data_IF_290176525096
#
_entry.id   IF_290176525096
#
_cell.length_a   1.000
_cell.length_b   1.000
_cell.length_c   1.000
_cell.angle_alpha   90.00
_cell.angle_beta   90.00
_cell.angle_gamma   90.00
#
_symmetry.space_group_name_H-M   'P 1'
#
loop_
_entity.id
_entity.type
_entity.pdbx_description
1 polymer ?
#
# COMPACT_ATOMS: atom_id res chain seq x y z
N UNK A 1 -0.26 -3.35 14.96
CA UNK A 1 0.12 -4.23 16.67
C UNK A 1 1.02 -5.19 15.60
N UNK A 2 1.87 -5.24 17.22
CA UNK A 2 3.24 -6.73 16.91
C UNK A 2 2.68 -8.10 16.17
N UNK A 3 3.20 -8.91 15.43
CA UNK A 3 2.83 -10.00 15.09
C UNK A 3 2.56 -10.78 16.23
N UNK A 4 1.57 -11.83 15.57
CA UNK A 4 1.44 -12.99 17.01
C UNK A 4 2.72 -13.89 17.41
N UNK A 5 2.39 -14.35 18.78
CA UNK A 5 3.51 -14.96 19.32
C UNK A 5 5.02 -13.67 19.72
N UNK A 6 4.78 -12.42 19.45
CA UNK A 6 5.67 -11.31 19.67
C UNK A 6 5.51 -11.54 21.28
N UNK A 7 6.82 -11.57 22.01
CA UNK A 7 6.78 -11.32 23.29
C UNK A 7 7.08 -9.82 23.51
N UNK A 8 6.63 -9.00 24.59
CA UNK A 8 7.03 -7.36 24.67
C UNK A 8 7.62 -7.77 26.15
N UNK A 9 9.13 -6.94 26.52
CA UNK A 9 9.44 -5.95 27.04
C UNK A 9 9.43 -5.20 27.56
N UNK A 10 9.28 -4.38 28.31
CA UNK A 10 9.19 -2.84 28.86
C UNK A 10 10.54 -2.64 29.29
N UNK A 11 11.06 -1.71 28.90
CA UNK A 11 12.46 -1.04 29.28
C UNK A 11 12.10 0.14 30.46
N UNK A 12 11.77 -0.12 31.52
CA UNK A 12 11.74 0.97 33.03
C UNK A 12 11.90 2.17 32.76
N UNK A 13 13.26 2.57 32.03
CA UNK A 13 13.94 3.63 31.87
C UNK A 13 14.50 3.90 31.00
N UNK A 14 14.56 4.86 29.79
CA UNK A 14 15.13 5.11 28.67
C UNK A 14 16.84 5.63 29.25
N UNK A 15 17.57 4.53 29.57
CA UNK A 15 18.76 4.33 29.60
C UNK A 15 19.78 4.32 28.60
N UNK A 16 19.52 3.92 27.15
CA UNK A 16 20.55 3.51 26.22
C UNK A 16 19.80 2.36 25.43
N UNK A 17 21.11 2.04 24.41
CA UNK A 17 20.58 0.68 23.87
C UNK A 17 20.75 -0.49 24.95
N UNK A 18 22.13 -0.39 25.26
CA UNK A 18 22.36 -1.23 26.47
C UNK A 18 21.55 -1.77 27.32
N UNK A 19 20.64 -0.82 27.82
CA UNK A 19 19.61 -0.65 29.20
C UNK A 19 18.45 -1.34 28.42
N UNK A 20 18.26 -1.08 26.91
CA UNK A 20 17.22 -1.63 26.04
C UNK A 20 16.80 -3.52 26.23
N UNK A 21 18.43 -3.86 26.06
CA UNK A 21 18.68 -5.27 25.98
C UNK A 21 19.25 -6.01 27.06
N UNK A 22 19.18 -5.05 28.07
CA UNK A 22 19.75 -5.63 29.30
C UNK A 22 18.01 -6.55 29.99
N UNK A 23 16.86 -4.88 29.69
CA UNK A 23 15.37 -5.38 30.04
C UNK A 23 15.21 -6.54 29.65
N UNK A 24 15.65 -7.22 28.08
CA UNK A 24 15.01 -8.67 27.98
C UNK A 24 16.06 -9.83 28.26
N UNK A 25 16.91 -9.69 29.05
CA UNK A 25 18.14 -10.58 29.77
C UNK A 25 17.25 -11.90 29.73
N UNK A 26 15.79 -11.95 30.60
CA UNK A 26 15.02 -13.19 31.11
C UNK A 26 14.66 -14.11 30.08
N UNK A 27 14.85 -13.93 28.96
CA UNK A 27 14.37 -14.13 26.83
C UNK A 27 16.14 -14.71 26.55
N UNK A 28 16.74 -13.54 26.97
CA UNK A 28 18.15 -13.66 26.31
C UNK A 28 19.05 -14.93 27.20
N UNK A 29 19.07 -15.25 28.23
CA UNK A 29 19.13 -16.32 28.64
C UNK A 29 18.51 -17.52 28.45
N UNK A 30 17.28 -17.48 27.71
CA UNK A 30 16.37 -19.28 27.57
C UNK A 30 17.17 -18.99 26.09
N UNK A 31 17.76 -18.56 25.18
CA UNK A 31 18.38 -18.37 23.86
C UNK A 31 19.78 -19.10 23.84
N UNK A 32 20.02 -19.94 22.69
CA UNK A 32 21.45 -20.28 22.34
C UNK A 32 22.16 -18.79 21.48
N UNK A 33 21.52 -17.84 20.51
CA UNK A 33 21.78 -16.94 19.63
C UNK A 33 20.98 -15.61 20.39
N UNK A 34 21.60 -14.49 20.11
CA UNK A 34 20.07 -13.47 19.82
C UNK A 34 20.88 -12.27 18.82
N UNK A 35 20.10 -12.52 18.16
CA UNK A 35 20.24 -10.94 16.96
C UNK A 35 19.25 -9.92 17.49
N UNK A 36 19.99 -8.74 17.30
CA UNK A 36 19.76 -7.66 18.28
C UNK A 36 19.07 -6.28 17.06
N UNK A 37 18.12 -6.01 16.20
CA UNK A 37 17.61 -4.95 14.99
C UNK A 37 17.65 -3.50 16.07
N UNK A 38 17.84 -2.56 15.29
CA UNK A 38 17.28 -1.28 15.36
C UNK A 38 15.79 -1.14 15.12
N UNK A 39 14.72 -0.38 15.76
CA UNK A 39 13.72 -0.78 15.80
C UNK A 39 13.38 1.02 14.62
N UNK A 40 14.02 1.52 14.16
CA UNK A 40 14.47 2.80 13.89
C UNK A 40 14.85 2.51 12.07
N UNK A 41 15.67 1.42 11.88
CA UNK A 41 16.19 0.76 10.61
C UNK A 41 15.09 -0.30 9.82
N UNK A 42 14.21 0.16 9.27
CA UNK A 42 12.77 -0.78 8.95
C UNK A 42 13.56 -1.36 7.80
N UNK A 43 14.12 -0.54 6.28
CA UNK A 43 14.53 -1.53 5.59
C UNK A 43 16.06 -2.39 5.25
N UNK A 44 16.52 -2.83 6.55
CA UNK A 44 16.95 -4.30 6.45
C UNK A 44 16.72 -5.18 5.81
N UNK A 45 17.41 -6.03 4.89
CA UNK A 45 16.81 -6.80 4.31
C UNK A 45 16.87 -8.39 5.34
N UNK A 46 16.31 -9.24 4.18
CA UNK A 46 16.42 -10.73 5.09
C UNK A 46 17.26 -11.35 4.98
N UNK A 47 18.21 -10.71 3.70
CA UNK A 47 18.90 -11.31 2.59
C UNK A 47 20.20 -11.22 3.98
N UNK A 48 20.61 -9.86 3.79
CA UNK A 48 21.90 -9.10 4.88
C UNK A 48 21.59 -9.69 6.27
N UNK A 49 20.64 -9.89 6.76
CA UNK A 49 20.22 -10.65 7.89
C UNK A 49 20.70 -12.16 8.16
N UNK A 50 20.23 -12.82 7.36
CA UNK A 50 21.25 -14.20 6.69
C UNK A 50 22.76 -14.16 6.78
N UNK A 51 22.91 -13.21 5.57
CA UNK A 51 24.71 -12.88 5.93
C UNK A 51 25.11 -12.78 6.82
N UNK A 52 24.49 -12.20 7.52
CA UNK A 52 25.12 -11.73 9.33
C UNK A 52 25.53 -12.79 9.75
N UNK A 53 24.12 -13.52 10.42
CA UNK A 53 24.06 -14.65 10.93
C UNK A 53 25.07 -15.84 10.48
N UNK A 54 24.93 -16.10 9.17
CA UNK A 54 25.89 -17.01 8.62
C UNK A 54 27.84 -16.69 9.17
N UNK A 55 27.62 -15.85 8.49
CA UNK A 55 29.04 -14.89 9.07
C UNK A 55 29.28 -15.13 10.85
N UNK A 56 28.28 -15.54 11.49
CA UNK A 56 28.40 -15.53 12.60
C UNK A 56 28.62 -17.07 13.27
N UNK A 57 27.84 -17.77 12.26
CA UNK A 57 27.68 -19.12 12.53
C UNK A 57 29.44 -19.55 12.08
N UNK A 58 30.05 -19.29 11.32
CA UNK A 58 30.85 -19.57 10.44
C UNK A 58 32.54 -19.11 10.97
N UNK A 59 31.84 -17.90 11.99
CA UNK A 59 33.18 -17.20 12.79
C UNK A 59 33.70 -17.89 14.39
N UNK A 60 32.18 -18.13 14.37
CA UNK A 60 32.67 -19.13 16.61
C UNK A 60 32.76 -18.00 17.63
N UNK A 61 32.56 -16.34 17.07
CA UNK A 61 32.32 -15.50 17.76
C UNK A 61 31.56 -15.51 18.70
N UNK A 62 31.77 -14.69 19.98
CA UNK A 62 30.47 -14.02 21.08
C UNK A 62 30.21 -12.90 20.19
N UNK A 63 30.42 -12.42 19.46
CA UNK A 63 29.85 -11.29 18.67
C UNK A 63 29.59 -11.07 17.30
N UNK A 64 29.02 -11.07 16.80
CA UNK A 64 29.30 -10.34 15.22
C UNK A 64 28.27 -9.19 15.12
N UNK A 65 28.92 -8.24 14.70
CA UNK A 65 28.42 -6.50 14.54
C UNK A 65 28.08 -6.81 12.82
N UNK A 66 27.60 -5.97 12.36
CA UNK A 66 26.74 -6.05 10.91
C UNK A 66 27.72 -4.41 10.86
N UNK A 67 28.65 -4.14 9.70
CA UNK A 67 29.36 -2.79 9.57
C UNK A 67 28.73 -2.62 8.22
N UNK A 68 29.29 -1.15 7.83
CA UNK A 68 29.20 -0.53 6.21
C UNK A 68 30.50 0.14 6.11
N UNK A 69 30.59 0.58 4.91
CA UNK A 69 31.88 1.69 4.71
C UNK A 69 31.41 2.30 3.94
N UNK A 70 31.46 3.85 4.41
CA UNK A 70 30.71 4.59 3.77
C UNK A 70 31.61 5.97 3.49
N UNK A 71 31.43 7.07 2.47
CA UNK A 71 32.66 7.99 1.89
C UNK A 71 32.00 9.01 3.00
N UNK A 72 31.24 9.43 3.57
CA UNK A 72 30.79 10.55 4.55
C UNK A 72 30.28 9.51 5.92
N UNK A 73 30.84 9.16 7.03
CA UNK A 73 30.47 8.42 8.02
C UNK A 73 29.57 9.37 8.46
N UNK A 74 29.36 10.79 8.47
CA UNK A 74 28.54 12.01 9.58
C UNK A 74 29.32 10.98 11.19
N UNK A 75 27.89 11.01 11.69
CA UNK A 75 28.05 10.87 13.36
C UNK A 75 27.63 9.25 13.47
N UNK A 76 28.00 8.37 12.75
CA UNK A 76 27.79 7.19 12.88
C UNK A 76 29.29 6.34 13.90
N UNK A 77 28.91 5.65 15.00
CA UNK A 77 30.00 5.21 15.39
C UNK A 77 31.10 4.70 14.77
N UNK A 78 32.55 4.83 14.75
CA UNK A 78 33.43 4.16 14.28
C UNK A 78 33.79 2.95 14.69
N UNK A 79 34.36 1.81 13.66
CA UNK A 79 34.92 0.75 13.84
C UNK A 79 36.24 0.75 14.20
N UNK A 80 36.76 0.70 15.44
CA UNK A 80 38.23 0.61 15.14
C UNK A 80 38.22 -0.66 15.83
N UNK A 81 39.89 -1.29 14.99
CA UNK A 81 40.28 -2.72 14.27
C UNK A 81 41.88 -2.61 14.94
N UNK A 82 42.36 -3.40 15.44
CA UNK A 82 43.45 -4.21 15.80
C UNK A 82 44.21 -4.35 14.89
N UNK A 83 45.51 -4.44 15.05
CA UNK A 83 46.57 -4.66 13.98
C UNK A 83 46.83 -5.96 12.94
N UNK A 84 45.26 -6.97 14.09
CA UNK A 84 45.29 -7.76 13.09
C UNK A 84 44.12 -8.00 12.47
N UNK A 85 43.11 -6.41 12.34
CA UNK A 85 42.18 -6.66 11.94
C UNK A 85 40.88 -6.72 12.00
N UNK A 86 41.07 -7.46 13.61
CA UNK A 86 40.04 -7.73 14.68
C UNK A 86 39.20 -6.45 15.23
N UNK A 87 38.12 -6.50 15.43
CA UNK A 87 37.17 -5.20 15.86
C UNK A 87 37.31 -4.96 16.87
N UNK A 88 37.81 -4.20 17.56
CA UNK A 88 38.63 -3.52 19.19
C UNK A 88 37.46 -2.90 20.06
N UNK A 89 36.88 -2.03 19.21
CA UNK A 89 35.72 -1.29 19.68
C UNK A 89 34.95 -0.26 19.04
N UNK A 90 34.26 0.27 19.20
CA UNK A 90 32.89 1.17 18.33
C UNK A 90 33.33 2.49 19.03
N UNK A 91 33.68 3.38 18.37
CA UNK A 91 34.05 4.69 18.99
C UNK A 91 32.57 6.04 18.66
N UNK A 92 31.92 6.64 19.49
CA UNK A 92 30.77 7.10 19.29
C UNK A 92 31.82 8.66 18.19
N UNK A 93 30.88 9.38 17.48
CA UNK A 93 31.16 10.38 16.79
C UNK A 93 29.71 11.41 16.53
N UNK A 94 29.06 11.39 17.99
CA UNK A 94 27.49 12.21 17.90
C UNK A 94 27.70 13.81 18.08
N UNK A 95 29.11 13.60 18.91
CA UNK A 95 29.31 14.68 20.08
C UNK A 95 30.86 15.27 19.53
N UNK A 96 31.11 16.47 19.44
CA UNK A 96 32.72 17.37 19.67
C UNK A 96 33.51 16.89 20.50
N UNK A 97 34.52 15.83 20.23
CA UNK A 97 35.15 15.27 21.37
C UNK A 97 35.24 13.76 21.62
N UNK A 98 34.40 13.07 21.26
CA UNK A 98 33.57 11.58 21.56
C UNK A 98 34.80 10.87 20.37
N UNK A 99 35.24 11.46 19.49
CA UNK A 99 35.99 10.82 18.28
C UNK A 99 37.21 11.44 17.98
N UNK A 100 38.71 11.18 17.90
CA UNK A 100 39.93 11.74 17.79
C UNK A 100 39.87 12.14 16.45
N UNK A 101 40.74 12.81 15.44
CA UNK A 101 40.51 13.67 14.25
C UNK A 101 41.11 12.00 13.62
N UNK A 102 41.71 11.14 13.83
CA UNK A 102 42.44 9.95 13.25
C UNK A 102 41.11 8.53 13.26
N UNK A 103 40.58 8.94 14.23
CA UNK A 103 38.99 7.94 14.33
C UNK A 103 38.21 8.38 13.40
N UNK A 104 38.26 9.91 13.41
CA UNK A 104 37.25 10.32 12.32
C UNK A 104 37.28 10.05 11.56
N UNK A 105 38.35 9.71 10.60
CA UNK A 105 38.73 9.41 9.33
C UNK A 105 38.18 7.70 8.65
N UNK A 106 37.89 7.09 9.92
CA UNK A 106 37.61 5.71 9.84
C UNK A 106 36.66 5.88 9.30
N UNK A 107 36.35 5.21 7.73
CA UNK A 107 35.13 4.95 6.75
C UNK A 107 33.92 3.64 7.47
N UNK A 108 34.78 2.54 7.70
CA UNK A 108 33.70 1.48 8.03
C UNK A 108 33.14 2.31 9.83
N UNK A 109 31.84 2.02 9.64
CA UNK A 109 30.65 2.34 10.93
C UNK A 109 29.92 1.50 11.14
N UNK A 110 29.45 1.23 12.42
CA UNK A 110 28.64 0.22 13.07
C UNK A 110 27.25 0.82 12.52
N UNK A 111 26.97 -0.54 11.92
CA UNK A 111 25.01 -0.30 11.21
C UNK A 111 24.21 -0.34 12.33
N UNK A 112 24.41 -0.78 13.85
CA UNK A 112 23.40 -0.71 14.63
C UNK A 112 22.82 -2.29 14.53
N UNK A 113 23.35 -3.44 14.03
CA UNK A 113 22.93 -4.56 14.20
C UNK A 113 24.07 -5.56 14.55
N UNK A 114 23.64 -6.76 15.52
CA UNK A 114 24.18 -7.64 16.02
C UNK A 114 23.71 -8.76 16.17
N UNK A 115 24.84 -10.06 16.00
CA UNK A 115 24.58 -11.22 16.37
C UNK A 115 25.25 -11.50 17.40
N UNK A 116 24.57 -12.25 18.47
CA UNK A 116 25.90 -12.53 19.98
C UNK A 116 25.14 -13.57 20.66
N UNK A 117 26.32 -14.67 20.74
CA UNK A 117 25.88 -16.13 21.42
C UNK A 117 25.28 -15.14 23.21
N UNK A 118 24.01 -16.06 23.49
CA UNK A 118 23.84 -16.01 24.52
C UNK A 118 24.35 -15.67 26.00
N UNK A 119 24.59 -16.44 26.00
CA UNK A 119 25.33 -16.22 27.62
C UNK A 119 26.89 -15.42 27.54
N UNK A 120 27.59 -15.05 26.84
CA UNK A 120 28.38 -14.11 26.68
C UNK A 120 27.89 -12.75 26.87
N UNK A 121 27.05 -12.33 26.47
CA UNK A 121 26.28 -11.14 25.67
C UNK A 121 25.60 -10.87 27.48
N UNK A 122 24.64 -12.24 27.87
CA UNK A 122 24.17 -12.09 29.45
C UNK A 122 25.21 -11.20 30.97
N UNK A 123 26.67 -12.28 30.50
CA UNK A 123 27.39 -11.76 31.39
C UNK A 123 28.13 -10.31 31.05
N UNK A 124 28.24 -10.05 29.94
CA UNK A 124 28.76 -8.63 29.29
C UNK A 124 27.93 -7.76 29.52
N UNK A 125 26.34 -7.27 29.61
CA UNK A 125 25.17 -6.66 29.87
C UNK A 125 25.15 -6.82 31.36
N UNK A 126 25.66 -7.83 32.24
CA UNK A 126 25.88 -7.29 33.67
C UNK A 126 26.77 -6.49 34.12
N UNK A 127 28.08 -6.11 33.70
CA UNK A 127 29.11 -5.56 33.81
C UNK A 127 29.23 -3.92 32.76
N UNK A 128 27.99 -3.89 32.07
CA UNK A 128 27.91 -2.17 31.27
C UNK A 128 28.02 -1.09 32.25
N UNK A 129 28.53 -0.08 31.75
CA UNK A 129 28.87 0.93 32.63
C UNK A 129 28.18 2.23 31.73
N UNK A 130 27.77 3.25 32.27
CA UNK A 130 26.94 4.72 31.96
C UNK A 130 27.83 5.79 32.02
N UNK A 131 29.27 5.89 32.23
CA UNK A 131 30.11 6.42 32.59
C UNK A 131 30.40 7.53 31.27
N UNK A 132 29.28 7.74 30.94
CA UNK A 132 29.82 8.24 29.58
C UNK A 132 29.13 9.69 29.38
N UNK A 133 29.23 10.97 28.59
CA UNK A 133 28.59 11.97 28.84
C UNK A 133 26.77 11.94 28.88
N UNK A 134 26.60 10.99 28.01
CA UNK A 134 24.85 11.24 28.44
C UNK A 134 24.36 10.34 29.18
N UNK A 135 25.22 9.81 29.84
CA UNK A 135 24.60 8.55 31.15
C UNK A 135 23.78 7.40 30.40
N UNK A 136 24.16 6.89 29.42
CA UNK A 136 23.39 5.82 29.16
C UNK A 136 24.52 4.42 28.44
N UNK A 137 23.78 3.11 28.75
CA UNK A 137 24.66 2.27 28.84
C UNK A 137 24.05 1.89 27.21
N UNK A 138 25.65 2.06 26.73
CA UNK A 138 25.78 1.72 24.96
C UNK A 138 25.95 0.29 24.73
N UNK A 139 25.11 -0.36 24.24
CA UNK A 139 25.38 -1.59 23.21
C UNK A 139 26.82 -2.32 22.89
N UNK A 140 27.45 -1.11 21.94
CA UNK A 140 28.82 -1.41 21.46
C UNK A 140 29.39 -1.51 22.60
N UNK A 141 29.54 -1.16 24.03
CA UNK A 141 30.57 -1.34 25.00
C UNK A 141 30.50 -2.98 25.26
N UNK A 142 29.71 -3.82 24.93
CA UNK A 142 29.83 -5.53 24.97
C UNK A 142 30.72 -5.54 24.83
N UNK A 143 31.55 -5.39 23.15
CA UNK A 143 32.46 -6.04 22.62
C UNK A 143 33.76 -5.70 23.37
N UNK A 144 34.16 -4.47 23.75
CA UNK A 144 35.55 -4.91 24.57
C UNK A 144 34.99 -5.63 25.31
N UNK A 145 34.60 -5.83 26.62
CA UNK A 145 34.12 -6.78 27.77
C UNK A 145 33.83 -8.10 27.32
N UNK A 146 33.43 -8.32 26.15
CA UNK A 146 33.49 -9.89 25.73
C UNK A 146 35.42 -10.29 25.19
N UNK A 147 35.51 -9.17 24.49
CA UNK A 147 37.23 -9.54 24.56
C UNK A 147 38.19 -9.87 25.75
N UNK A 148 37.81 -8.62 26.75
CA UNK A 148 38.63 -8.49 27.73
C UNK A 148 38.08 -10.11 28.82
N UNK A 149 37.23 -10.98 28.25
CA UNK A 149 36.63 -12.21 28.63
C UNK A 149 37.64 -13.49 28.05
N UNK A 150 37.82 -12.48 26.86
CA UNK A 150 38.48 -13.81 25.78
C UNK A 150 38.13 -14.08 25.12
N UNK A 151 36.91 -13.90 24.85
CA UNK A 151 35.94 -13.73 23.33
C UNK A 151 36.27 -13.31 22.17
N UNK A 152 36.18 -14.14 20.96
CA UNK A 152 36.08 -13.06 19.53
C UNK A 152 35.26 -12.42 19.37
N UNK A 153 35.46 -11.16 18.74
CA UNK A 153 34.66 -10.31 18.21
C UNK A 153 34.62 -10.33 17.10
N UNK A 154 33.65 -10.36 15.92
CA UNK A 154 33.62 -10.59 14.31
C UNK A 154 32.94 -9.29 13.91
N UNK A 155 32.89 -8.84 12.64
CA UNK A 155 32.31 -7.89 12.22
C UNK A 155 32.10 -8.87 10.80
N UNK A 156 30.84 -8.27 10.16
CA UNK A 156 30.18 -8.49 8.94
C UNK A 156 30.49 -7.31 8.20
N UNK A 157 30.74 -6.98 6.83
CA UNK A 157 30.52 -5.97 6.52
C UNK A 157 29.30 -6.41 4.89
N UNK A 158 28.71 -5.30 4.92
CA UNK A 158 27.67 -4.86 4.08
C UNK A 158 27.85 -3.86 2.89
N UNK A 159 27.17 -4.31 1.63
CA UNK A 159 27.25 -3.10 0.83
C UNK A 159 25.51 -2.44 0.71
N UNK A 160 25.07 -2.87 1.57
CA UNK A 160 23.14 -2.49 1.38
C UNK A 160 23.12 -1.16 2.70
N UNK A 161 23.29 -0.16 1.66
CA UNK A 161 23.17 1.11 2.40
C UNK A 161 22.05 0.91 3.09
N UNK A 162 20.71 0.67 2.81
CA UNK A 162 19.66 1.07 3.85
C UNK A 162 20.01 0.03 6.08
N UNK A 163 20.61 -0.30 5.58
CA UNK A 163 21.02 -0.77 7.20
C UNK A 163 21.52 0.70 7.74
N UNK A 164 21.88 2.05 7.61
CA UNK A 164 22.40 3.12 8.28
C UNK A 164 21.28 3.83 7.60
N UNK A 165 19.96 4.14 6.94
CA UNK A 165 19.00 4.47 6.77
C UNK A 165 17.97 4.17 8.28
N UNK A 166 18.18 5.49 9.32
CA UNK A 166 17.38 5.43 10.23
C UNK A 166 16.19 6.72 10.49
N UNK A 167 15.34 6.16 11.08
CA UNK A 167 14.03 7.20 11.21
C UNK A 167 13.96 7.75 12.49
N UNK A 168 14.71 9.03 12.40
CA UNK A 168 14.74 9.89 13.27
C UNK A 168 13.74 11.08 13.35
N UNK A 169 13.35 11.49 12.22
CA UNK A 169 12.20 12.67 11.87
C UNK A 169 11.17 12.14 11.05
N UNK A 170 10.75 12.87 10.27
CA UNK A 170 9.58 12.75 9.54
C UNK A 170 10.13 12.93 8.02
N UNK A 171 11.43 13.79 7.71
CA UNK A 171 11.93 13.64 6.82
C UNK A 171 12.61 12.47 6.63
N UNK A 172 13.69 11.85 6.99
CA UNK A 172 14.46 10.43 7.42
C UNK A 172 12.90 9.89 6.85
N UNK A 173 11.99 9.66 7.42
CA UNK A 173 10.51 8.54 6.83
C UNK A 173 10.28 8.92 5.47
N UNK A 174 10.60 10.16 5.01
CA UNK A 174 9.84 10.26 3.47
C UNK A 174 10.87 9.76 2.33
N UNK A 175 12.53 9.52 3.16
CA UNK A 175 13.53 9.01 2.55
C UNK A 175 13.39 7.84 2.25
N UNK A 176 13.65 7.01 3.70
CA UNK A 176 12.93 5.98 3.89
C UNK A 176 11.88 5.39 2.86
N UNK A 177 10.53 5.59 2.73
CA UNK A 177 9.57 5.62 2.60
C UNK A 177 9.90 5.81 0.82
N UNK A 178 10.34 6.77 0.20
CA UNK A 178 10.97 6.61 -1.35
C UNK A 178 12.19 5.37 -1.62
N UNK A 179 13.21 5.16 -0.81
CA UNK A 179 13.90 3.79 -1.19
C UNK A 179 13.12 2.69 -1.06
N UNK A 180 12.61 2.24 0.04
CA UNK A 180 10.99 1.05 0.16
C UNK A 180 9.99 1.33 -1.70
N UNK A 181 9.72 2.08 -1.45
CA UNK A 181 8.78 2.09 -3.25
C UNK A 181 9.64 1.79 -4.44
N UNK A 182 10.86 2.18 -4.42
CA UNK A 182 11.79 2.18 -5.31
C UNK A 182 12.32 0.75 -5.38
N UNK A 183 12.48 0.03 -4.28
CA UNK A 183 12.85 -1.34 -4.24
C UNK A 183 11.12 -2.09 -4.81
N UNK A 184 10.18 -1.89 -4.21
CA UNK A 184 9.28 -2.57 -4.76
C UNK A 184 8.61 -2.16 -6.02
N UNK A 185 8.68 -1.24 -6.51
CA UNK A 185 8.90 -0.94 -7.96
C UNK A 185 10.04 -1.49 -8.82
N UNK A 186 11.11 -1.39 -8.61
CA UNK A 186 12.00 -2.36 -9.28
C UNK A 186 11.97 -4.08 -9.63
N UNK A 187 11.54 -4.41 -8.13
CA UNK A 187 11.00 -5.87 -8.16
C UNK A 187 10.42 -6.25 -8.71
N UNK A 188 9.26 -5.57 -9.38
CA UNK A 188 7.62 -5.74 -10.11
C UNK A 188 8.38 -5.86 -11.60
N UNK A 189 9.38 -4.42 -11.94
CA UNK A 189 9.41 -4.29 -13.49
C UNK A 189 10.84 -5.53 -13.65
N UNK A 190 11.20 -6.12 -12.40
CA UNK A 190 12.20 -7.81 -12.82
C UNK A 190 11.59 -8.67 -13.56
N UNK A 191 10.49 -8.48 -12.59
CA UNK A 191 9.03 -9.53 -12.80
C UNK A 191 8.63 -9.28 -14.01
N UNK A 192 8.64 -8.51 -14.96
CA UNK A 192 7.95 -8.38 -16.40
C UNK A 192 6.91 -6.88 -16.48
N UNK A 193 6.43 -6.54 -15.57
CA UNK A 193 5.59 -5.67 -15.33
C UNK A 193 6.10 -4.20 -15.56
N UNK A 194 5.32 -3.17 -17.43
CA UNK A 194 5.70 -2.22 -17.19
C UNK A 194 5.23 -1.25 -16.60
N UNK A 195 5.93 -0.53 -16.14
CA UNK A 195 5.98 0.67 -14.83
C UNK A 195 6.51 2.30 -15.77
N UNK A 196 5.71 2.87 -16.30
CA UNK A 196 5.55 4.13 -17.58
C UNK A 196 6.62 5.66 -16.32
N UNK A 197 5.99 5.64 -15.29
CA UNK A 197 6.98 6.83 -14.72
C UNK A 197 6.41 5.44 -13.14
N UNK A 198 7.96 5.49 -12.60
CA UNK A 198 8.23 5.48 -11.52
C UNK A 198 8.10 6.31 -10.32
N UNK A 199 8.36 7.42 -10.69
CA UNK A 199 8.19 8.28 -9.82
C UNK A 199 6.99 9.10 -9.46
N UNK A 200 5.60 8.47 -10.03
CA UNK A 200 4.65 9.18 -9.81
C UNK A 200 3.96 7.66 -9.16
N UNK A 201 4.37 6.47 -9.14
CA UNK A 201 3.24 5.47 -8.91
C UNK A 201 3.80 4.97 -7.81
N UNK A 202 2.77 4.58 -7.04
CA UNK A 202 2.66 4.23 -5.92
C UNK A 202 2.12 2.45 -5.64
N UNK A 203 2.73 1.76 -5.05
CA UNK A 203 2.43 0.06 -4.70
C UNK A 203 2.67 -0.14 -3.62
N UNK A 204 1.95 -0.90 -3.07
CA UNK A 204 1.76 -1.28 -1.59
C UNK A 204 2.45 -2.48 -1.36
N UNK A 205 3.26 -3.12 -0.68
CA UNK A 205 3.97 -4.17 -0.68
C UNK A 205 3.14 -5.52 -0.60
N UNK A 206 1.61 -4.91 -0.54
CA UNK A 206 0.88 -6.77 -0.58
C UNK A 206 0.13 -6.68 -2.28
N UNK A 207 0.43 -6.01 -2.77
CA UNK A 207 0.03 -5.67 -4.21
C UNK A 207 0.75 -7.25 -4.83
N UNK A 208 -0.23 -7.68 -5.71
CA UNK A 208 0.42 -8.60 -6.94
C UNK A 208 0.19 -8.08 -8.43
N UNK A 209 1.19 -8.17 -8.84
CA UNK A 209 1.23 -7.66 -10.75
C UNK A 209 2.09 -9.04 -11.28
N UNK A 210 0.84 -8.96 -12.51
CA UNK A 210 1.39 -10.68 -13.44
C UNK A 210 2.51 -9.65 -14.05
N UNK A 211 3.26 -10.36 -14.82
CA UNK A 211 4.30 -10.11 -15.90
C UNK A 211 2.86 -9.83 -17.21
N UNK A 212 3.84 -8.74 -18.16
CA UNK A 212 3.46 -8.12 -18.83
C UNK A 212 2.37 -7.05 -18.48
N UNK A 213 1.41 -6.64 -17.46
CA UNK A 213 1.08 -5.71 -17.05
C UNK A 213 1.26 -4.37 -17.15
N UNK A 214 0.79 -3.66 -17.22
CA UNK A 214 1.36 -2.08 -17.80
C UNK A 214 0.83 -1.11 -16.84
N UNK A 215 1.34 -0.44 -16.07
CA UNK A 215 1.32 0.76 -14.96
C UNK A 215 1.33 1.93 -15.66
N UNK A 216 0.35 2.93 -16.17
CA UNK A 216 0.23 4.68 -16.65
C UNK A 216 0.65 5.21 -15.37
N UNK A 217 0.93 6.30 -15.63
CA UNK A 217 1.78 7.41 -14.16
C UNK A 217 0.45 7.90 -13.41
N UNK A 218 1.35 8.44 -12.80
CA UNK A 218 -0.17 8.76 -11.41
C UNK A 218 -0.88 7.50 -10.85
N UNK A 219 -0.63 6.76 -11.11
CA UNK A 219 -1.67 4.94 -10.79
C UNK A 219 -0.80 4.92 -9.28
N UNK A 220 -1.74 4.27 -8.30
CA UNK A 220 -1.93 4.29 -6.98
C UNK A 220 -2.60 2.60 -6.73
N UNK A 221 -1.67 1.77 -6.33
CA UNK A 221 -2.38 0.27 -6.06
C UNK A 221 -2.13 0.10 -4.72
N UNK A 222 -3.10 -0.02 -4.04
CA UNK A 222 -2.78 -0.38 -2.52
C UNK A 222 -3.63 -1.77 -1.93
N UNK A 223 -3.46 -1.88 -0.36
CA UNK A 223 -3.78 -3.54 -0.03
C UNK A 223 -3.20 -4.70 -0.61
N UNK A 224 -4.21 -5.50 -0.67
CA UNK A 224 -4.48 -6.93 -1.40
C UNK A 224 -4.56 -6.21 -3.17
N UNK A 225 -4.47 -5.24 -3.53
CA UNK A 225 -4.84 -5.33 -5.19
C UNK A 225 -4.37 -6.33 -5.88
N UNK A 226 -4.91 -6.83 -6.94
CA UNK A 226 -3.93 -8.05 -8.12
C UNK A 226 -4.65 -7.08 -9.23
N UNK A 227 -2.98 -7.55 -10.05
CA UNK A 227 -3.24 -7.07 -11.67
C UNK A 227 -3.08 -7.72 -12.37
N UNK A 228 -3.97 -8.42 -13.49
CA UNK A 228 -3.53 -9.89 -14.04
C UNK A 228 -2.61 -9.46 -15.46
N UNK A 229 -2.66 -10.42 -16.07
CA UNK A 229 -1.34 -10.22 -17.26
C UNK A 229 -2.22 -9.74 -18.20
N UNK A 230 -1.33 -8.50 -19.16
CA UNK A 230 -1.81 -7.61 -20.21
C UNK A 230 -2.92 -6.66 -19.89
N UNK A 231 -3.05 -6.65 -18.43
CA UNK A 231 -3.94 -5.61 -18.03
C UNK A 231 -3.23 -4.15 -17.98
N UNK A 232 -4.09 -3.50 -18.70
CA UNK A 232 -3.52 -1.34 -18.53
C UNK A 232 -4.14 -0.93 -17.44
N UNK A 233 -3.70 -0.27 -16.55
CA UNK A 233 -3.90 0.09 -15.15
C UNK A 233 -3.40 2.02 -15.20
N UNK A 234 -3.96 3.02 -15.58
CA UNK A 234 -4.23 4.31 -15.42
C UNK A 234 -4.17 4.88 -16.50
N UNK A 235 -3.83 6.07 -17.00
CA UNK A 235 -3.14 7.24 -15.78
C UNK A 235 -4.23 7.84 -14.88
N UNK A 236 -3.59 8.38 -13.46
CA UNK A 236 -4.42 8.55 -12.63
C UNK A 236 -5.30 7.81 -12.01
N UNK A 237 -5.39 6.78 -11.91
CA UNK A 237 -6.17 5.83 -11.30
C UNK A 237 -5.41 5.36 -9.84
N UNK A 238 -6.90 5.55 -8.62
CA UNK A 238 -6.60 4.51 -7.21
C UNK A 238 -7.42 3.26 -7.10
N UNK A 239 -6.67 2.41 -6.87
CA UNK A 239 -7.13 0.80 -6.82
C UNK A 239 -7.12 0.33 -5.17
N UNK A 240 -7.65 -0.27 -4.24
CA UNK A 240 -7.59 -0.31 -2.85
C UNK A 240 -8.43 -1.86 -2.80
N UNK A 241 -7.75 -3.09 -2.67
CA UNK A 241 -8.24 -4.33 -2.45
C UNK A 241 -9.14 -4.63 -3.47
N UNK A 242 -8.66 -4.21 -4.88
CA UNK A 242 -9.13 -4.56 -6.17
C UNK A 242 -8.82 -5.75 -6.93
N UNK A 243 -9.65 -6.65 -7.43
CA UNK A 243 -8.89 -7.67 -8.45
C UNK A 243 -9.01 -6.83 -9.68
N UNK A 244 -8.10 -6.95 -10.68
CA UNK A 244 -8.33 -6.63 -11.93
C UNK A 244 -7.91 -7.73 -13.43
N UNK A 245 -8.92 -8.36 -13.81
CA UNK A 245 -8.27 -9.54 -14.55
C UNK A 245 -7.51 -9.56 -15.54
N UNK A 246 -6.77 -9.80 -16.46
CA UNK A 246 -5.84 -10.07 -17.77
C UNK A 246 -6.81 -9.64 -18.72
N UNK A 247 -5.47 -8.56 -19.15
CA UNK A 247 -5.75 -7.96 -20.84
C UNK A 247 -7.16 -6.91 -20.25
N UNK A 248 -7.77 -6.65 -18.82
CA UNK A 248 -8.55 -5.42 -18.41
C UNK A 248 -7.41 -3.92 -18.63
N UNK A 249 -8.73 -2.97 -19.00
CA UNK A 249 -8.25 -1.62 -18.86
C UNK A 249 -8.88 -0.79 -17.95
N UNK A 250 -7.89 0.06 -17.09
CA UNK A 250 -8.97 0.63 -15.79
C UNK A 250 -8.01 2.27 -16.26
N UNK A 251 -9.25 3.21 -16.88
CA UNK A 251 -8.46 4.55 -16.69
C UNK A 251 -9.13 5.31 -16.13
N UNK A 252 -8.43 6.35 -15.42
CA UNK A 252 -8.30 7.28 -14.85
C UNK A 252 -9.72 7.23 -14.14
N UNK A 253 -9.59 6.12 -13.07
CA UNK A 253 -10.91 5.87 -11.83
C UNK A 253 -10.32 5.25 -10.71
N UNK A 254 -11.92 5.25 -9.79
CA UNK A 254 -11.26 5.02 -8.46
C UNK A 254 -12.06 3.77 -7.84
N UNK A 255 -11.35 2.41 -7.73
CA UNK A 255 -11.79 1.40 -7.60
C UNK A 255 -11.91 0.46 -6.30
N UNK A 256 -12.03 0.32 -5.70
CA UNK A 256 -12.35 -0.14 -4.06
C UNK A 256 -13.20 -1.26 -3.68
N UNK A 257 -12.27 -2.44 -3.03
CA UNK A 257 -13.29 -3.67 -3.12
C UNK A 257 -14.09 -4.32 -4.00
N UNK A 258 -13.42 -4.25 -4.86
CA UNK A 258 -14.39 -4.66 -6.43
C UNK A 258 -13.55 -5.89 -7.23
N UNK A 259 -14.13 -6.20 -8.17
CA UNK A 259 -13.47 -7.22 -9.32
C UNK A 259 -13.78 -6.89 -11.01
N UNK A 260 -12.91 -6.33 -11.94
CA UNK A 260 -13.00 -6.38 -12.87
C UNK A 260 -12.34 -7.40 -13.55
N UNK A 261 -13.62 -8.33 -14.36
CA UNK A 261 -12.84 -9.54 -15.25
C UNK A 261 -12.37 -8.99 -16.27
N UNK A 262 -11.63 -10.40 -16.71
CA UNK A 262 -11.07 -10.58 -18.14
C UNK A 262 -11.49 -9.62 -18.92
N UNK A 263 -10.66 -8.78 -20.09
CA UNK A 263 -11.19 -8.13 -21.00
C UNK A 263 -12.19 -6.58 -20.82
N UNK A 264 -12.48 -6.67 -19.43
CA UNK A 264 -13.03 -5.03 -19.15
C UNK A 264 -12.58 -4.17 -19.72
N UNK A 265 -13.24 -3.01 -19.64
CA UNK A 265 -13.00 -1.49 -19.92
C UNK A 265 -13.53 -0.85 -18.48
N UNK A 266 -12.63 0.09 -17.63
CA UNK A 266 -13.26 0.56 -16.97
C UNK A 266 -12.95 2.37 -16.72
N UNK A 267 -13.87 3.52 -16.87
CA UNK A 267 -13.56 4.71 -16.72
C UNK A 267 -13.38 5.16 -18.19
N UNK A 268 -13.00 6.42 -18.45
CA UNK A 268 -12.35 7.74 -17.59
C UNK A 268 -13.58 7.68 -16.38
N UNK A 269 -12.91 8.41 -15.02
CA UNK A 269 -13.55 9.01 -14.18
C UNK A 269 -14.72 8.00 -13.64
N UNK A 270 -14.57 6.44 -13.34
CA UNK A 270 -16.19 5.87 -13.28
C UNK A 270 -15.19 5.15 -11.38
N UNK A 271 -16.51 5.12 -10.61
CA UNK A 271 -15.87 4.90 -9.47
C UNK A 271 -16.95 3.53 -9.11
N UNK A 272 -15.97 2.18 -8.71
CA UNK A 272 -16.43 1.03 -8.58
C UNK A 272 -16.14 1.12 -7.06
N UNK A 273 -17.80 0.74 -6.22
CA UNK A 273 -17.46 0.50 -4.70
C UNK A 273 -17.41 -0.98 -4.46
N UNK A 274 -17.41 -1.24 -3.45
CA UNK A 274 -17.11 -2.76 -2.68
C UNK A 274 -18.51 -3.34 -2.92
N UNK A 275 -17.95 -4.90 -3.49
CA UNK A 275 -19.29 -5.54 -4.09
C UNK A 275 -19.49 -5.35 -6.08
N UNK A 276 -19.07 -4.28 -6.26
CA UNK A 276 -19.19 -4.25 -7.45
C UNK A 276 -18.51 -5.63 -8.48
N UNK A 277 -18.91 -5.79 -9.34
CA UNK A 277 -18.41 -6.73 -10.05
C UNK A 277 -18.33 -7.00 -11.37
N UNK A 278 -17.57 -6.77 -12.60
CA UNK A 278 -17.73 -6.82 -14.03
C UNK A 278 -17.24 -8.01 -14.28
N UNK A 279 -18.43 -8.71 -15.12
CA UNK A 279 -17.81 -10.30 -15.85
C UNK A 279 -16.90 -10.17 -17.38
N UNK A 280 -15.94 -10.80 -17.43
CA UNK A 280 -15.64 -10.60 -18.51
C UNK A 280 -16.38 -9.68 -19.79
N UNK A 281 -15.88 -8.74 -20.71
CA UNK A 281 -15.62 -8.03 -21.36
C UNK A 281 -16.77 -6.65 -21.01
N UNK A 282 -16.94 -6.89 -20.20
CA UNK A 282 -18.52 -5.90 -19.43
C UNK A 282 -17.40 -4.74 -19.47
N UNK A 283 -18.31 -3.40 -19.31
CA UNK A 283 -18.03 -1.93 -19.22
C UNK A 283 -18.62 -1.04 -18.50
N UNK A 284 -17.60 -0.26 -17.66
CA UNK A 284 -18.06 0.42 -16.72
C UNK A 284 -17.82 1.69 -17.82
N UNK A 285 -18.33 3.08 -18.26
CA UNK A 285 -17.73 3.79 -18.73
C UNK A 285 -17.37 5.65 -17.85
N UNK A 286 -17.74 6.57 -18.60
CA UNK A 286 -17.57 7.85 -18.19
C UNK A 286 -18.82 8.19 -17.07
N UNK A 287 -17.85 8.90 -15.86
CA UNK A 287 -18.80 8.99 -14.76
C UNK A 287 -20.09 7.85 -14.22
N UNK A 288 -19.47 7.22 -14.31
CA UNK A 288 -20.41 5.32 -14.07
C UNK A 288 -19.84 5.13 -12.46
N UNK A 289 -20.95 5.27 -11.68
CA UNK A 289 -21.25 4.55 -10.35
C UNK A 289 -21.41 3.15 -10.07
N UNK A 290 -20.56 2.11 -10.17
CA UNK A 290 -21.30 0.62 -8.99
C UNK A 290 -21.41 0.59 -7.88
N UNK A 291 -22.32 0.00 -7.45
CA UNK A 291 -22.01 -0.27 -5.74
C UNK A 291 -22.86 -1.45 -5.46
N UNK A 292 -22.23 -2.59 -4.88
CA UNK A 292 -22.72 -3.60 -4.97
C UNK A 292 -23.53 -4.24 -5.79
N UNK A 293 -23.29 -4.10 -7.18
CA UNK A 293 -23.28 -4.14 -8.28
C UNK A 293 -22.92 -5.30 -9.13
N UNK A 294 -23.40 -6.30 -10.07
CA UNK A 294 -22.68 -7.11 -11.14
C UNK A 294 -23.19 -6.99 -12.39
N UNK A 295 -22.20 -6.78 -13.16
CA UNK A 295 -22.44 -6.21 -14.48
C UNK A 295 -21.97 -7.65 -15.06
N UNK A 296 -23.25 -8.18 -15.94
CA UNK A 296 -22.78 -9.18 -16.69
C UNK A 296 -22.19 -9.31 -18.00
N UNK A 297 -21.30 -10.64 -18.28
CA UNK A 297 -20.69 -10.67 -19.63
C UNK A 297 -20.68 -9.83 -20.76
N UNK A 298 -19.47 -9.50 -21.24
CA UNK A 298 -20.56 -8.14 -22.05
C UNK A 298 -21.32 -7.18 -22.53
N UNK A 299 -21.89 -7.07 -20.90
CA UNK A 299 -22.77 -6.15 -20.55
C UNK A 299 -21.95 -4.66 -20.37
N UNK A 300 -23.20 -3.70 -20.93
CA UNK A 300 -22.22 -2.20 -20.97
C UNK A 300 -23.27 -1.02 -19.85
N UNK A 301 -22.26 -0.50 -19.22
CA UNK A 301 -22.80 1.07 -18.21
C UNK A 301 -22.00 1.88 -18.52
N UNK A 302 -22.27 2.37 -20.01
CA UNK A 302 -21.35 3.21 -20.89
C UNK A 302 -21.16 4.89 -20.26
N UNK A 303 -22.33 5.59 -19.58
CA UNK A 303 -22.29 6.40 -19.51
C UNK A 303 -22.94 7.59 -17.88
N UNK A 304 -22.38 8.14 -17.39
CA UNK A 304 -23.27 9.02 -16.38
C UNK A 304 -24.66 8.33 -15.72
N UNK A 305 -24.09 7.12 -15.34
CA UNK A 305 -25.69 6.21 -14.50
C UNK A 305 -24.42 5.74 -13.29
N UNK A 306 -25.65 5.91 -12.55
CA UNK A 306 -25.97 4.93 -10.92
C UNK A 306 -26.30 3.93 -11.02
N UNK A 307 -25.65 2.79 -10.87
CA UNK A 307 -26.26 1.62 -10.49
C UNK A 307 -25.44 0.81 -9.57
N UNK A 308 -26.52 0.78 -7.97
CA UNK A 308 -26.72 0.17 -6.73
C UNK A 308 -27.45 -0.55 -6.70
N UNK A 309 -27.09 -2.03 -5.86
CA UNK A 309 -27.33 -3.00 -5.65
C UNK A 309 -28.49 -3.56 -6.38
N UNK A 310 -27.74 -4.37 -8.09
CA UNK A 310 -28.70 -4.54 -8.56
C UNK A 310 -28.09 -5.35 -9.54
N UNK A 311 -28.14 -6.41 -10.42
CA UNK A 311 -28.15 -7.01 -11.44
C UNK A 311 -28.01 -6.71 -13.08
N UNK A 312 -26.83 -6.63 -13.71
CA UNK A 312 -27.39 -6.56 -14.94
C UNK A 312 -27.01 -7.94 -15.80
N UNK A 313 -28.23 -8.45 -16.70
CA UNK A 313 -27.92 -9.59 -17.80
C UNK A 313 -26.88 -9.24 -18.64
N UNK A 314 -26.31 -10.50 -19.04
CA UNK A 314 -24.84 -9.98 -20.12
C UNK A 314 -25.79 -9.88 -21.05
N UNK A 315 -24.53 -9.38 -21.81
CA UNK A 315 -24.77 -8.36 -23.72
C UNK A 315 -25.83 -7.35 -23.44
N UNK A 316 -26.32 -6.87 -21.76
CA UNK A 316 -27.16 -5.53 -21.72
C UNK A 316 -26.81 -4.28 -22.01
N UNK A 317 -27.54 -3.23 -22.14
CA UNK A 317 -26.85 -2.12 -22.44
C UNK A 317 -27.84 -0.88 -21.42
N UNK A 318 -27.20 -0.27 -21.00
CA UNK A 318 -27.28 0.51 -19.92
C UNK A 318 -27.66 1.73 -20.91
N UNK A 319 -28.84 2.98 -20.85
CA UNK A 319 -28.79 4.39 -21.79
C UNK A 319 -28.02 5.03 -20.43
N UNK A 320 -27.32 6.45 -21.06
CA UNK A 320 -26.99 6.98 -20.53
C UNK A 320 -27.67 7.81 -19.41
N UNK A 321 -27.28 8.26 -18.20
CA UNK A 321 -28.03 8.46 -17.30
C UNK A 321 -29.23 7.70 -16.49
N UNK A 322 -28.78 6.23 -16.71
CA UNK A 322 -29.38 5.56 -15.53
C UNK A 322 -29.42 4.89 -14.47
N UNK A 323 -30.07 5.46 -13.60
CA UNK A 323 -30.35 4.88 -12.43
C UNK A 323 -31.25 4.40 -11.65
N UNK A 324 -30.40 3.35 -11.18
CA UNK A 324 -31.35 2.97 -9.86
C UNK A 324 -31.56 2.84 -8.49
N UNK A 325 -32.56 3.54 -8.58
CA UNK A 325 -33.26 4.19 -7.48
C UNK A 325 -33.71 2.89 -6.71
N UNK A 326 -32.28 2.58 -5.61
CA UNK A 326 -32.19 1.63 -4.78
C UNK A 326 -32.35 1.74 -3.19
N UNK A 327 -32.98 3.14 -2.77
CA UNK A 327 -32.97 3.15 -1.16
C UNK A 327 -34.80 4.10 -1.32
N UNK A 328 -36.09 3.40 -0.27
CA UNK A 328 -36.93 3.71 -0.02
C UNK A 328 -37.02 5.00 1.19
N UNK A 329 -35.50 5.77 1.40
CA UNK A 329 -35.70 6.61 2.58
C UNK A 329 -35.69 5.54 4.31
N UNK A 330 -35.90 4.27 3.86
CA UNK A 330 -35.99 3.24 5.18
C UNK A 330 -35.12 1.37 4.49
N UNK A 331 -35.09 1.25 3.58
CA UNK A 331 -34.42 -0.24 3.13
C UNK A 331 -34.12 0.49 1.86
N UNK A 332 -32.99 -0.57 1.08
CA UNK A 332 -32.68 -0.94 -0.24
C UNK A 332 -33.44 -1.73 -0.26
N UNK A 333 -33.39 -1.68 -1.82
CA UNK A 333 -33.91 -2.63 -2.73
C UNK A 333 -33.28 -2.36 -3.37
N UNK A 334 -33.15 -4.25 -4.60
CA UNK A 334 -32.54 -4.50 -5.57
C UNK A 334 -33.47 -4.18 -7.07
N UNK A 335 -32.80 -4.21 -7.76
CA UNK A 335 -33.25 -4.00 -9.36
C UNK A 335 -31.96 -5.35 -10.36
N UNK A 336 -33.03 -5.68 -10.93
CA UNK A 336 -32.66 -7.02 -11.67
C UNK A 336 -33.01 -6.53 -12.98
N UNK A 337 -31.65 -6.64 -14.22
CA UNK A 337 -31.75 -6.35 -15.60
C UNK A 337 -31.51 -7.88 -16.02
N UNK A 338 -32.67 -8.47 -16.80
CA UNK A 338 -32.18 -9.25 -17.43
C UNK A 338 -30.73 -9.59 -18.88
N UNK A 339 -31.18 -10.33 -19.62
CA UNK A 339 -30.04 -10.40 -20.53
C UNK A 339 -30.61 -9.86 -22.00
N UNK A 340 -29.48 -9.25 -22.48
CA UNK A 340 -29.80 -8.43 -23.64
C UNK A 340 -30.78 -7.35 -23.52
N UNK A 341 -31.23 -7.04 -22.70
CA UNK A 341 -32.37 -5.72 -22.43
C UNK A 341 -31.51 -4.40 -22.55
N UNK A 342 -32.23 -3.60 -23.61
CA UNK A 342 -31.94 -2.11 -23.53
C UNK A 342 -32.49 -1.45 -23.10
N UNK A 343 -31.98 -1.04 -22.07
CA UNK A 343 -32.37 0.47 -20.73
C UNK A 343 -31.80 1.58 -21.99
N UNK A 344 -33.21 2.60 -22.41
CA UNK A 344 -33.35 4.03 -22.47
C UNK A 344 -32.62 5.14 -21.70
N UNK A 345 -31.95 6.55 -22.32
CA UNK A 345 -31.80 6.95 -21.70
C UNK A 345 -32.08 7.79 -20.63
N UNK A 346 -31.58 8.04 -19.38
CA UNK A 346 -32.52 9.10 -18.51
C UNK A 346 -33.65 8.09 -17.74
N UNK A 347 -33.22 6.84 -18.12
CA UNK A 347 -34.23 5.83 -17.19
C UNK A 347 -34.30 5.98 -15.58
N UNK A 348 -34.84 5.93 -14.81
CA UNK A 348 -35.13 5.72 -14.17
C UNK A 348 -35.85 4.47 -13.42
N UNK A 349 -35.05 3.42 -12.80
CA UNK A 349 -35.65 2.09 -12.22
C UNK A 349 -35.68 2.36 -10.48
N UNK A 350 -37.15 2.46 -10.50
CA UNK A 350 -37.66 2.26 -8.83
C UNK A 350 -37.68 1.08 -8.13
N UNK A 351 -36.38 0.27 -7.51
CA UNK A 351 -36.30 -0.86 -6.85
C UNK A 351 -37.49 -0.96 -5.31
N UNK A 352 -38.06 -2.06 -5.57
CA UNK A 352 -37.46 -2.95 -6.09
C UNK A 352 -38.33 -3.47 -7.53
N UNK A 353 -37.29 -3.96 -8.84
CA UNK A 353 -37.85 -3.59 -9.63
C UNK A 353 -37.06 -5.02 -10.93
N UNK A 354 -37.81 -6.10 -11.73
CA UNK A 354 -37.36 -6.62 -12.95
C UNK A 354 -37.62 -6.18 -13.83
N UNK A 355 -36.70 -6.23 -14.30
CA UNK A 355 -36.77 -5.49 -16.22
C UNK A 355 -36.26 -7.35 -16.72
N UNK A 356 -37.31 -7.79 -17.75
CA UNK A 356 -37.08 -9.11 -18.03
C UNK A 356 -35.97 -9.16 -19.12
N UNK A 357 -35.62 -10.07 -19.50
CA UNK A 357 -34.79 -10.63 -21.21
C UNK A 357 -35.14 -9.89 -22.35
N UNK A 358 -34.03 -9.39 -22.56
CA UNK A 358 -34.46 -8.39 -24.23
C UNK A 358 -35.76 -7.45 -24.14
N UNK A 359 -36.08 -7.18 -22.86
CA UNK A 359 -36.61 -6.04 -22.57
C UNK A 359 -36.00 -4.53 -23.22
N UNK A 360 -37.01 -3.45 -23.14
CA UNK A 360 -37.05 -2.32 -23.49
C UNK A 360 -37.69 -1.00 -22.52
N UNK A 361 -36.38 -0.22 -21.92
CA UNK A 361 -37.06 1.35 -21.93
C UNK A 361 -37.38 2.55 -22.45
N UNK A 362 -38.22 3.22 -22.67
CA UNK A 362 -37.97 3.67 -23.68
C UNK A 362 -37.03 5.50 -23.03
N UNK A 363 -36.75 5.66 -23.92
CA UNK A 363 -36.14 7.44 -23.20
C UNK A 363 -36.71 8.12 -22.04
N UNK A 364 -36.11 8.69 -20.78
CA UNK A 364 -36.54 8.75 -20.01
C UNK A 364 -37.77 9.00 -18.85
N UNK A 365 -37.91 7.20 -19.12
CA UNK A 365 -38.79 6.20 -18.27
C UNK A 365 -38.80 6.17 -17.01
N UNK A 366 -39.63 6.62 -16.35
CA UNK A 366 -39.81 6.27 -14.76
C UNK A 366 -40.23 4.80 -14.60
N UNK A 367 -39.72 3.66 -14.13
CA UNK A 367 -40.01 2.55 -14.27
C UNK A 367 -40.39 1.73 -12.80
N UNK A 368 -41.46 1.71 -12.27
CA UNK A 368 -42.00 0.97 -11.18
C UNK A 368 -42.38 -0.53 -11.15
N UNK A 369 -43.10 -0.98 -11.84
CA UNK A 369 -43.47 -2.34 -12.22
C UNK A 369 -42.36 -3.05 -12.65
N UNK A 370 -42.65 -4.49 -12.73
CA UNK A 370 -41.78 -5.25 -13.41
C UNK A 370 -42.45 -5.16 -15.41
N UNK A 371 -40.57 -5.62 -16.13
CA UNK A 371 -41.05 -5.29 -17.54
C UNK A 371 -41.06 -6.72 -17.96
N UNK A 372 -41.95 -7.04 -18.68
CA UNK A 372 -41.70 -8.43 -19.08
C UNK A 372 -41.01 -8.81 -20.20
N UNK A 373 -40.27 -10.26 -20.34
CA UNK A 373 -39.07 -10.37 -21.30
C UNK A 373 -39.87 -9.65 -22.37
N UNK A 374 -39.22 -9.38 -23.71
CA UNK A 374 -39.48 -8.89 -25.14
C UNK A 374 -39.76 -7.26 -25.26
N UNK A 375 -40.82 -7.00 -23.62
CA UNK A 375 -41.67 -6.13 -23.89
C UNK A 375 -41.02 -4.56 -24.04
N UNK A 376 -41.51 -3.34 -24.52
CA UNK A 376 -41.11 -1.90 -24.35
C UNK A 376 -41.78 -1.46 -22.99
N UNK A 377 -41.30 -1.03 -22.48
CA UNK A 377 -41.89 0.25 -21.34
C UNK A 377 -41.75 1.54 -21.45
N UNK A 378 -42.63 2.24 -21.46
CA UNK A 378 -42.68 3.50 -21.29
C UNK A 378 -43.54 4.63 -20.59
N UNK A 379 -42.95 5.24 -19.62
CA UNK A 379 -43.68 5.93 -18.67
C UNK A 379 -44.21 7.89 -19.43
N UNK A 380 -43.62 8.21 -20.43
CA UNK A 380 -43.92 9.57 -20.45
C UNK A 380 -45.30 9.64 -21.31
N UNK A 381 -45.64 11.14 -20.70
CA UNK A 381 -46.91 11.67 -21.68
C UNK A 381 -46.46 12.32 -22.63
N UNK A 382 -47.32 12.72 -23.71
CA UNK A 382 -46.82 13.50 -25.16
C UNK A 382 -46.06 14.59 -24.46
N UNK A 383 -45.32 15.01 -25.42
CA UNK A 383 -44.94 16.40 -25.79
C UNK A 383 -46.09 17.20 -25.65
N UNK A 384 -45.84 18.61 -24.47
CA UNK A 384 -46.43 19.69 -24.87
C UNK A 384 -45.82 20.80 -24.95
N UNK A 385 -45.91 21.97 -25.94
CA UNK A 385 -45.57 22.77 -25.65
C UNK A 385 -46.25 24.03 -25.62
N UNK A 386 -46.01 24.86 -24.90
CA UNK A 386 -46.59 26.37 -23.96
C UNK A 386 -45.88 27.36 -24.64
N UNK A 387 -46.88 27.83 -25.89
CA UNK A 387 -46.62 29.15 -26.62
C UNK A 387 -46.29 29.82 -25.72
N UNK A 388 -45.34 31.08 -25.79
CA UNK A 388 -45.14 32.13 -24.93
C UNK A 388 -44.81 32.10 -23.64
N UNK A 389 -44.41 31.03 -23.50
CA UNK A 389 -44.01 30.43 -21.58
C UNK A 389 -42.34 31.72 -21.25
N UNK A 390 -41.72 32.38 -22.22
CA UNK A 390 -40.86 32.19 -22.12
C UNK A 390 -40.94 33.91 -22.22
N UNK A 391 -41.71 34.53 -22.59
CA UNK A 391 -42.81 36.13 -22.52
C UNK A 391 -43.57 36.21 -21.29
N UNK A 392 -44.09 35.67 -20.98
CA UNK A 392 -44.80 35.39 -19.59
C UNK A 392 -44.12 35.37 -18.24
N UNK A 393 -42.90 34.57 -18.40
CA UNK A 393 -42.33 34.85 -17.44
C UNK A 393 -41.33 35.82 -17.07
N UNK A 394 -41.25 36.28 -18.51
CA UNK A 394 -39.99 37.16 -18.44
C UNK A 394 -40.94 38.76 -17.58
N UNK A 395 -42.05 38.49 -18.05
CA UNK A 395 -43.20 39.93 -17.54
C UNK A 395 -43.59 39.86 -15.96
N UNK A 396 -43.92 38.29 -15.49
CA UNK A 396 -43.77 38.12 -14.29
C UNK A 396 -42.54 38.74 -13.36
N UNK A 397 -41.27 38.47 -13.94
CA UNK A 397 -40.35 39.13 -13.19
C UNK A 397 -40.13 40.30 -13.15
N UNK A 398 -40.52 41.10 -14.05
CA UNK A 398 -40.34 42.62 -14.21
C UNK A 398 -41.52 43.30 -13.08
N UNK A 399 -42.34 42.54 -13.22
CA UNK A 399 -43.49 43.37 -12.32
C UNK A 399 -43.38 43.23 -11.10
N UNK A 400 -42.72 41.51 -10.40
CA UNK A 400 -41.73 41.60 -8.56
C UNK A 400 -40.89 42.32 -8.52
N UNK A 401 -39.94 42.70 -9.52
CA UNK A 401 -38.54 43.64 -9.19
C UNK A 401 -39.42 45.26 -9.41
N UNK A 402 -40.82 45.47 -9.72
CA UNK A 402 -41.52 46.76 -9.27
C UNK A 402 -42.29 46.96 -7.94
N UNK A 403 -41.92 46.50 -6.85
CA UNK A 403 -42.72 46.63 -5.25
C UNK A 403 -41.55 46.80 -4.66
#
# INVERSE_FOLDING_TARGET
>A
GLPEGVETVEQPVSDGTGGAVRAALPLIEQSETVLVLSGDVPLISAATIRELLDAHAASGAAATMLTIELDEPGSYGRVVRGPGGEVERVVEAKAAGDADPEQLRIREVNAGTYVFAAAPLAAALAGLRNDNAQGEYYLPDVLPALREAGHAVAAHRTEDLAVTMGVNTRVDLADEEAEARRRLLEAHMLAGVTIVDPATTWIDAGVEIAADARIEPGTSLRGATRVGAGAVVGPHSTLVDALVGPGAAVVHSHLVGCEVGEGCSVGPFAYLRPGAALEAGAKAGTFVELKNARVGEGAKVPHLSYVGDAEVGAGSNLGAGTITANYDGFRKHRTVIGRDARIGVDTMLIAPVEVGDSAYTGAGAVIKDDVPAGALAVSQNAQRNIDGYAARKAAETREGDSE
#
